data_IF_112206255517
#
_entry.id   IF_112206255517
#
_cell.length_a   1.000
_cell.length_b   1.000
_cell.length_c   1.000
_cell.angle_alpha   90.00
_cell.angle_beta   90.00
_cell.angle_gamma   90.00
#
_symmetry.space_group_name_H-M   'P 1'
#
loop_
_entity.id
_entity.type
_entity.pdbx_description
1 polymer ?
#
# COMPACT_ATOMS: atom_id res chain seq x y z
N UNK A 1 18.77 -31.74 -10.98
CA UNK A 1 18.33 -30.34 -10.10
C UNK A 1 16.99 -30.05 -10.97
N UNK A 2 16.76 -29.88 -11.98
CA UNK A 2 16.01 -29.53 -12.99
C UNK A 2 14.26 -30.42 -12.67
N UNK A 3 14.65 -31.65 -12.80
CA UNK A 3 13.92 -32.80 -12.63
C UNK A 3 12.72 -32.69 -11.65
N UNK A 4 13.80 -32.90 -10.56
CA UNK A 4 12.92 -32.54 -8.68
C UNK A 4 12.55 -31.73 -8.55
N UNK A 5 12.79 -30.61 -9.23
CA UNK A 5 12.01 -29.17 -9.24
C UNK A 5 10.68 -28.95 -9.83
N UNK A 6 10.52 -29.61 -11.31
CA UNK A 6 9.67 -29.71 -11.93
C UNK A 6 8.46 -30.79 -11.48
N UNK A 7 8.80 -32.11 -10.83
CA UNK A 7 7.99 -33.01 -9.88
C UNK A 7 7.81 -32.36 -8.71
N UNK A 8 8.67 -31.52 -8.12
CA UNK A 8 7.92 -30.68 -6.96
C UNK A 8 7.01 -29.30 -7.04
N UNK A 9 7.26 -29.04 -8.57
CA UNK A 9 6.31 -28.21 -9.00
C UNK A 9 4.81 -28.40 -9.03
N UNK A 10 4.78 -29.60 -9.79
CA UNK A 10 3.45 -30.60 -10.02
C UNK A 10 2.95 -31.00 -9.11
N UNK A 11 3.55 -31.43 -7.46
CA UNK A 11 3.04 -32.15 -6.78
C UNK A 11 2.40 -31.46 -6.25
N UNK A 12 3.12 -30.10 -5.71
CA UNK A 12 2.37 -28.79 -5.15
C UNK A 12 1.14 -27.95 -5.93
N UNK A 13 1.39 -27.78 -6.91
CA UNK A 13 0.12 -27.39 -7.59
C UNK A 13 -1.10 -28.27 -7.51
N UNK A 14 -0.93 -29.44 -7.79
CA UNK A 14 -2.05 -30.13 -7.67
C UNK A 14 -2.53 -30.38 -6.25
N UNK A 15 -1.82 -30.73 -5.60
CA UNK A 15 -2.24 -30.25 -3.84
C UNK A 15 -3.07 -29.14 -3.54
N UNK A 16 -2.89 -27.79 -4.13
CA UNK A 16 -3.32 -26.43 -4.16
C UNK A 16 -4.35 -26.95 -4.57
N UNK A 17 -4.58 -27.41 -5.90
CA UNK A 17 -5.79 -27.63 -6.67
C UNK A 17 -7.22 -28.61 -6.35
N UNK A 18 -5.97 -30.22 -5.37
CA UNK A 18 -6.80 -30.37 -4.66
C UNK A 18 -8.00 -29.72 -3.35
N UNK A 19 -7.11 -28.79 -2.86
CA UNK A 19 -7.74 -28.32 -1.49
C UNK A 19 -8.63 -27.20 -2.36
N UNK A 20 -8.59 -26.55 -3.12
CA UNK A 20 -9.35 -25.50 -3.55
C UNK A 20 -10.65 -26.29 -3.92
N UNK A 21 -10.52 -27.85 -4.74
CA UNK A 21 -11.30 -29.00 -4.85
C UNK A 21 -12.81 -28.15 -4.07
N UNK A 22 -11.64 -29.35 -2.31
CA UNK A 22 -12.50 -29.52 -1.23
C UNK A 22 -13.17 -28.74 -0.84
N UNK A 23 -12.56 -27.19 -0.65
CA UNK A 23 -13.23 -25.83 0.01
C UNK A 23 -14.51 -25.75 -1.09
N UNK A 24 -14.09 -25.99 -2.46
CA UNK A 24 -15.70 -25.74 -3.20
C UNK A 24 -16.72 -26.12 -2.78
N UNK A 25 -16.19 -27.91 -2.81
CA UNK A 25 -17.24 -28.83 -2.48
C UNK A 25 -18.29 -28.45 -1.19
N UNK A 26 -17.29 -28.01 -0.25
CA UNK A 26 -17.66 -27.61 1.04
C UNK A 26 -18.80 -26.69 1.29
N UNK A 27 -18.63 -25.91 -0.14
CA UNK A 27 -19.15 -24.33 0.02
C UNK A 27 -20.76 -24.61 -1.09
N UNK A 28 -20.50 -26.01 -1.21
CA UNK A 28 -21.38 -25.87 -2.40
C UNK A 28 -23.08 -26.10 -2.20
N UNK A 29 -23.85 -25.40 -1.80
CA UNK A 29 -25.11 -24.95 -1.20
C UNK A 29 -25.11 -23.56 -0.94
N UNK A 30 -24.19 -22.47 -0.16
CA UNK A 30 -24.75 -21.32 0.26
C UNK A 30 -23.42 -20.31 -1.00
N UNK A 31 -24.30 -18.97 -0.69
CA UNK A 31 -23.56 -17.94 -1.31
C UNK A 31 -22.39 -17.90 -1.17
N UNK A 32 -21.29 -17.32 -1.80
CA UNK A 32 -20.08 -17.32 -1.43
C UNK A 32 -19.72 -16.25 -0.84
N UNK A 33 -19.44 -16.44 0.51
CA UNK A 33 -19.08 -15.68 1.51
C UNK A 33 -17.95 -15.14 1.17
N UNK A 34 -17.48 -13.67 1.60
CA UNK A 34 -16.24 -12.72 1.64
C UNK A 34 -14.92 -13.85 1.91
N UNK A 35 -14.89 -14.23 2.83
CA UNK A 35 -14.08 -15.23 3.14
C UNK A 35 -13.69 -16.31 2.76
N UNK A 36 -14.68 -16.60 2.09
CA UNK A 36 -14.29 -18.18 1.43
C UNK A 36 -13.55 -18.06 -0.54
N UNK A 37 -14.75 -16.74 -0.92
CA UNK A 37 -14.07 -15.78 -1.75
C UNK A 37 -11.70 -15.92 -1.73
N UNK A 38 -12.07 -15.02 -0.16
CA UNK A 38 -10.37 -15.03 -0.13
C UNK A 38 -9.14 -16.20 0.22
N UNK A 39 -9.98 -17.18 0.51
CA UNK A 39 -9.30 -18.47 0.68
C UNK A 39 -9.74 -19.24 -0.43
N UNK A 40 -9.81 -18.97 -1.33
CA UNK A 40 -9.68 -20.09 -3.05
C UNK A 40 -8.72 -18.63 -3.96
N UNK A 41 -9.12 -17.38 -3.63
CA UNK A 41 -7.84 -16.60 -4.06
C UNK A 41 -6.63 -16.94 -3.60
N UNK A 42 -6.18 -16.86 -2.20
CA UNK A 42 -5.25 -17.65 -1.46
C UNK A 42 -4.24 -18.56 -1.92
N UNK A 43 -5.10 -19.82 -1.54
CA UNK A 43 -4.90 -21.24 -3.05
C UNK A 43 -4.78 -20.92 -3.93
N UNK A 44 -5.46 -20.43 -5.06
CA UNK A 44 -5.02 -20.15 -6.31
C UNK A 44 -3.31 -19.31 -6.05
N UNK A 45 -2.88 -18.40 -5.42
CA UNK A 45 -1.77 -18.01 -5.64
C UNK A 45 -0.77 -18.78 -5.05
N UNK A 46 -1.28 -19.41 -4.25
CA UNK A 46 0.09 -20.45 -3.52
C UNK A 46 0.06 -21.39 -5.00
N UNK A 47 -0.93 -21.56 -5.71
CA UNK A 47 -1.06 -23.11 -6.81
C UNK A 47 -0.14 -22.29 -7.90
N UNK A 48 0.12 -20.70 -8.24
CA UNK A 48 0.49 -20.20 -9.35
C UNK A 48 2.17 -19.94 -8.80
N UNK A 49 2.49 -20.18 -7.95
CA UNK A 49 3.73 -19.70 -7.45
C UNK A 49 4.72 -20.27 -8.10
N UNK A 50 4.89 -21.28 -7.64
CA UNK A 50 5.85 -22.33 -8.33
C UNK A 50 6.01 -22.59 -9.93
N UNK A 51 4.81 -22.20 -11.13
CA UNK A 51 5.15 -22.30 -11.81
C UNK A 51 5.66 -20.79 -12.75
N UNK A 52 4.99 -19.86 -12.09
CA UNK A 52 5.49 -18.58 -12.15
C UNK A 52 7.59 -18.89 -12.22
N UNK A 53 7.39 -19.19 -10.91
CA UNK A 53 8.78 -19.20 -10.73
C UNK A 53 9.71 -20.18 -11.84
N UNK A 54 9.38 -21.33 -12.14
CA UNK A 54 9.86 -21.98 -13.31
C UNK A 54 9.38 -21.09 -14.09
N UNK A 55 8.61 -20.37 -15.00
CA UNK A 55 8.56 -19.61 -16.31
C UNK A 55 9.77 -18.60 -16.24
N UNK A 56 10.03 -18.02 -15.18
CA UNK A 56 10.87 -16.85 -15.00
C UNK A 56 12.05 -17.29 -14.94
N UNK A 57 12.28 -18.47 -14.50
CA UNK A 57 14.41 -19.37 -14.20
C UNK A 57 13.62 -19.65 -15.78
N UNK A 58 13.06 -20.12 -16.74
CA UNK A 58 13.14 -20.53 -18.35
C UNK A 58 13.55 -19.10 -18.85
N UNK A 59 13.11 -17.85 -18.46
CA UNK A 59 12.81 -16.87 -19.34
C UNK A 59 14.45 -16.10 -19.05
N UNK A 60 14.67 -15.74 -18.06
CA UNK A 60 15.52 -14.74 -17.62
C UNK A 60 17.13 -15.41 -16.92
N UNK A 61 17.43 -16.85 -16.73
CA UNK A 61 18.56 -17.43 -16.89
C UNK A 61 18.69 -17.53 -14.91
N UNK A 62 18.29 -16.26 -14.70
CA UNK A 62 18.73 -16.09 -13.04
C UNK A 62 17.19 -15.59 -12.41
N UNK A 63 17.04 -17.36 -11.33
CA UNK A 63 15.97 -16.58 -10.81
C UNK A 63 15.95 -15.55 -9.34
N UNK A 64 14.95 -14.95 -10.22
CA UNK A 64 14.65 -13.18 -9.21
C UNK A 64 14.04 -13.91 -7.71
N UNK A 65 13.98 -13.51 -6.77
CA UNK A 65 13.24 -14.23 -5.50
C UNK A 65 12.60 -13.25 -5.78
N UNK A 66 12.33 -11.81 -6.22
CA UNK A 66 10.83 -11.78 -6.50
C UNK A 66 9.49 -11.97 -7.03
N UNK A 67 10.01 -13.10 -8.22
CA UNK A 67 8.98 -13.46 -8.85
C UNK A 67 7.75 -14.20 -8.06
N UNK A 68 8.31 -15.05 -7.56
CA UNK A 68 7.59 -15.78 -6.36
C UNK A 68 7.13 -15.34 -4.78
N UNK A 69 7.98 -14.55 -4.78
CA UNK A 69 8.15 -14.01 -3.52
C UNK A 69 6.69 -13.33 -2.99
N UNK A 70 5.97 -12.29 -4.28
CA UNK A 70 4.89 -11.49 -4.26
C UNK A 70 4.02 -12.67 -4.61
N UNK A 71 3.84 -13.49 -4.76
CA UNK A 71 2.43 -14.83 -5.23
C UNK A 71 2.56 -15.09 -3.53
N UNK A 72 3.30 -15.63 -3.19
CA UNK A 72 3.59 -16.53 -1.40
C UNK A 72 3.19 -15.23 -0.43
N UNK A 73 3.62 -13.70 -0.55
CA UNK A 73 3.29 -12.45 0.39
C UNK A 73 1.60 -12.34 -0.27
N UNK A 74 1.27 -12.11 -1.35
CA UNK A 74 0.16 -12.01 -1.35
C UNK A 74 -0.94 -13.37 -1.38
N UNK A 75 -0.54 -14.33 -1.26
CA UNK A 75 -1.51 -15.60 -0.46
C UNK A 75 -1.57 -15.54 0.78
N UNK A 76 -0.35 -15.23 1.58
CA UNK A 76 -0.63 -14.92 3.03
C UNK A 76 -1.33 -13.74 3.19
N UNK A 77 -1.25 -12.70 2.50
CA UNK A 77 -2.50 -11.43 2.86
C UNK A 77 -3.34 -12.15 2.42
N UNK A 78 -4.19 -12.52 1.72
CA UNK A 78 -5.18 -13.47 1.56
C UNK A 78 -5.80 -13.99 2.64
N UNK A 79 -5.07 -14.97 3.52
CA UNK A 79 -5.25 -15.87 4.47
C UNK A 79 -5.64 -15.21 5.43
N UNK A 80 -4.48 -14.21 5.64
CA UNK A 80 -5.27 -13.00 6.86
C UNK A 80 -6.39 -12.32 6.56
N UNK A 81 -6.15 -12.23 5.44
CA UNK A 81 -7.68 -11.57 5.02
C UNK A 81 -8.87 -12.12 5.30
N UNK A 82 -8.55 -13.40 5.32
CA UNK A 82 -10.16 -14.25 5.23
C UNK A 82 -10.45 -14.50 6.69
N UNK A 83 -9.27 -14.85 7.60
CA UNK A 83 -9.38 -14.96 9.03
C UNK A 83 -10.24 -13.67 9.87
N UNK A 84 -9.47 -12.27 9.26
CA UNK A 84 -10.25 -11.65 9.83
C UNK A 84 -11.51 -11.14 9.49
N UNK A 85 -12.12 -11.89 7.90
CA UNK A 85 -13.54 -11.84 7.52
C UNK A 85 -14.47 -12.20 8.77
N UNK A 86 -13.15 -14.23 9.02
CA UNK A 86 -14.28 -14.87 9.58
C UNK A 86 -14.23 -14.05 11.26
N UNK A 87 -13.46 -13.72 12.15
CA UNK A 87 -13.74 -12.98 13.27
C UNK A 87 -14.68 -12.00 13.17
N UNK A 88 -14.90 -10.74 11.99
CA UNK A 88 -15.54 -9.62 12.24
C UNK A 88 -16.98 -10.72 12.36
N UNK A 89 -17.48 -11.80 11.05
CA UNK A 89 -18.52 -12.42 11.08
C UNK A 89 -19.26 -12.91 12.45
N UNK A 90 -17.84 -13.35 13.34
CA UNK A 90 -18.17 -14.21 14.06
C UNK A 90 -18.40 -13.33 15.22
N UNK A 91 -17.76 -12.16 15.20
CA UNK A 91 -18.17 -11.29 16.38
C UNK A 91 -18.23 -9.83 15.65
N UNK A 92 -19.16 -9.62 15.52
CA UNK A 92 -19.34 -7.81 14.77
C UNK A 92 -19.05 -6.89 15.86
N UNK A 93 -19.15 -6.53 16.90
CA UNK A 93 -18.78 -5.60 17.56
C UNK A 93 -17.36 -5.86 17.62
N UNK A 94 -16.27 -6.10 17.33
CA UNK A 94 -14.93 -6.23 16.92
C UNK A 94 -14.42 -5.61 15.95
N UNK A 95 -15.17 -5.23 14.98
CA UNK A 95 -15.46 -4.37 13.71
C UNK A 95 -15.31 -2.72 14.10
N UNK A 96 -16.31 -2.69 15.15
CA UNK A 96 -16.69 -1.07 15.88
C UNK A 96 -15.17 -0.57 16.53
N UNK A 97 -14.29 -1.04 15.30
CA UNK A 97 -12.66 0.17 15.37
C UNK A 97 -13.34 1.76 15.62
N UNK A 98 -12.58 2.43 16.34
CA UNK A 98 -13.52 3.82 16.97
C UNK A 98 -13.51 5.14 15.72
N UNK A 99 -12.50 4.68 14.80
CA UNK A 99 -11.47 5.74 13.82
C UNK A 99 -12.56 4.98 13.05
N UNK A 100 -12.85 6.42 11.73
CA UNK A 100 -13.38 5.84 10.16
C UNK A 100 -12.14 5.55 9.65
N UNK A 101 -12.98 4.65 8.80
CA UNK A 101 -11.51 4.34 7.29
C UNK A 101 -10.74 4.97 6.72
N UNK A 102 -11.41 6.68 6.43
CA UNK A 102 -10.17 7.57 5.97
C UNK A 102 -9.51 7.88 7.06
N UNK A 103 -10.02 8.16 8.24
CA UNK A 103 -8.70 8.76 9.31
C UNK A 103 -7.42 7.62 9.02
N UNK A 104 -8.07 6.42 9.43
CA UNK A 104 -7.02 4.84 9.40
C UNK A 104 -5.94 4.86 8.02
N UNK A 105 -6.89 5.01 6.82
CA UNK A 105 -5.90 5.28 5.82
C UNK A 105 -5.14 6.50 5.76
N UNK A 106 -5.49 7.55 5.81
CA UNK A 106 -4.63 9.32 6.20
C UNK A 106 -3.64 9.23 7.32
N UNK A 107 -3.51 8.20 8.48
CA UNK A 107 -2.67 7.94 9.36
C UNK A 107 -1.49 6.99 8.43
N UNK A 108 -1.55 5.91 7.64
CA UNK A 108 -1.02 4.70 6.90
C UNK A 108 -0.22 6.04 5.96
N UNK A 109 -1.12 6.62 5.04
CA UNK A 109 -0.19 7.52 4.14
C UNK A 109 0.69 8.72 4.32
N UNK A 110 0.57 8.99 5.87
CA UNK A 110 1.12 10.15 6.46
C UNK A 110 2.29 9.53 6.74
N UNK A 111 2.39 8.13 8.03
CA UNK A 111 3.51 7.34 8.19
C UNK A 111 4.00 6.86 7.17
N UNK A 112 3.55 6.50 5.94
CA UNK A 112 4.34 6.12 4.72
C UNK A 112 5.33 6.83 4.39
N UNK A 113 4.75 8.16 3.83
CA UNK A 113 5.28 9.67 3.47
C UNK A 113 6.28 9.92 4.56
N UNK A 114 6.55 9.80 6.01
CA UNK A 114 7.10 10.48 6.89
C UNK A 114 8.44 9.62 6.76
N UNK A 115 7.97 8.68 6.85
CA UNK A 115 9.23 6.69 6.56
C UNK A 115 10.27 7.56 5.57
N UNK A 116 9.26 7.94 4.49
CA UNK A 116 10.27 7.60 2.70
C UNK A 116 10.83 8.98 2.67
N UNK A 117 10.30 10.06 3.31
CA UNK A 117 10.91 11.16 2.99
C UNK A 117 11.76 11.31 3.75
N UNK A 118 11.88 10.75 5.17
CA UNK A 118 13.40 10.43 6.35
C UNK A 118 14.42 9.62 5.45
N UNK A 119 14.08 8.64 4.97
CA UNK A 119 15.27 7.67 4.28
C UNK A 119 15.19 8.75 2.80
N UNK A 120 14.94 9.06 1.68
CA UNK A 120 15.41 9.82 0.83
C UNK A 120 15.75 10.94 1.32
N UNK A 121 15.69 12.02 1.79
CA UNK A 121 16.94 13.38 2.54
C UNK A 121 17.57 12.59 3.68
N UNK A 122 17.80 11.61 4.12
CA UNK A 122 19.13 11.03 4.89
C UNK A 122 19.83 10.38 3.51
N UNK A 123 19.58 9.95 2.00
CA UNK A 123 20.56 9.34 1.41
C UNK A 123 20.51 10.66 0.62
N UNK A 124 20.16 11.55 0.09
CA UNK A 124 20.11 12.57 -0.94
C UNK A 124 21.36 13.64 -0.16
N UNK A 125 21.11 13.88 1.28
CA UNK A 125 22.19 15.03 1.54
C UNK A 125 23.64 14.33 1.39
N UNK A 126 24.16 12.87 1.76
CA UNK A 126 25.21 12.96 1.46
C UNK A 126 25.66 11.91 -0.02
N UNK A 127 25.01 12.48 -1.05
CA UNK A 127 25.28 12.20 -2.55
C UNK A 127 25.61 12.79 -2.88
N UNK A 128 26.60 12.52 -4.20
CA UNK A 128 26.99 13.99 -5.14
C UNK A 128 25.76 13.71 -6.14
N UNK A 129 25.85 15.44 -6.85
CA UNK A 129 24.17 15.95 -7.96
C UNK A 129 24.18 14.72 -8.72
N UNK A 130 24.99 13.75 -9.63
CA UNK A 130 24.91 12.85 -10.56
C UNK A 130 24.44 11.80 -10.38
N UNK A 131 24.61 11.58 -9.10
CA UNK A 131 23.60 10.30 -8.00
C UNK A 131 22.35 10.84 -7.28
N UNK A 132 22.06 11.72 -7.51
CA UNK A 132 20.37 12.31 -6.61
C UNK A 132 19.40 12.09 -7.64
N UNK A 133 19.09 12.47 -8.63
CA UNK A 133 18.76 11.68 -9.36
C UNK A 133 18.60 10.19 -9.55
N UNK A 134 19.19 8.99 -9.31
CA UNK A 134 18.91 7.94 -8.98
C UNK A 134 18.62 7.70 -7.88
N UNK A 135 18.83 8.25 -6.70
CA UNK A 135 18.35 8.21 -5.31
C UNK A 135 16.64 9.14 -5.36
N UNK A 136 16.51 9.42 -5.65
CA UNK A 136 14.75 10.37 -6.24
C UNK A 136 13.94 9.29 -7.14
N UNK A 137 14.45 9.02 -8.07
CA UNK A 137 13.79 7.62 -8.42
C UNK A 137 13.46 6.31 -7.61
N UNK A 138 14.54 5.79 -7.36
CA UNK A 138 14.45 4.83 -5.63
C UNK A 138 13.29 5.37 -5.05
N UNK A 139 13.34 6.59 -4.43
CA UNK A 139 12.46 7.07 -2.91
C UNK A 139 11.02 7.19 -3.75
N UNK A 140 10.79 7.43 -4.81
CA UNK A 140 9.15 7.41 -5.66
C UNK A 140 8.88 5.95 -6.05
N UNK A 141 9.66 4.79 -6.66
CA UNK A 141 9.33 3.58 -6.95
C UNK A 141 9.13 2.97 -5.44
N UNK A 142 9.62 3.24 -4.34
CA UNK A 142 9.69 3.07 -2.95
C UNK A 142 8.20 3.42 -2.46
N UNK A 143 7.83 4.97 -3.05
CA UNK A 143 6.44 5.31 -2.32
C UNK A 143 5.43 4.79 -2.92
N UNK A 144 4.93 4.48 -4.35
CA UNK A 144 4.54 3.84 -4.92
C UNK A 144 3.98 2.33 -4.32
N UNK A 145 4.96 1.40 -4.41
CA UNK A 145 4.88 0.02 -3.64
C UNK A 145 4.42 -0.02 -2.30
N UNK A 146 5.13 1.09 -1.50
CA UNK A 146 4.43 1.58 0.21
C UNK A 146 3.11 2.40 0.11
N UNK A 147 2.36 2.88 -0.96
CA UNK A 147 1.01 3.51 -1.04
C UNK A 147 0.28 2.03 -1.61
N UNK A 148 0.83 1.40 -2.35
CA UNK A 148 -0.19 0.26 -2.67
C UNK A 148 -0.25 -1.00 -2.06
N UNK A 149 0.96 -1.59 -1.13
CA UNK A 149 1.05 -2.21 -0.36
C UNK A 149 0.37 -1.93 0.88
N UNK A 150 0.10 -0.31 1.00
CA UNK A 150 -0.41 0.05 2.42
C UNK A 150 -1.92 0.01 1.72
N UNK A 151 -3.02 0.43 1.56
CA UNK A 151 -3.74 0.64 0.73
C UNK A 151 -4.42 -0.51 0.52
N UNK A 152 -3.77 -2.01 -0.13
CA UNK A 152 -3.82 -3.32 0.14
C UNK A 152 -4.13 -4.07 1.51
N UNK A 153 -3.24 -3.76 2.47
CA UNK A 153 -3.27 -4.17 3.54
C UNK A 153 -4.48 -3.20 4.39
N UNK A 154 -4.91 -1.87 4.00
CA UNK A 154 -5.78 -1.47 4.97
C UNK A 154 -7.24 -2.30 3.70
N UNK A 155 -7.35 -2.02 2.67
CA UNK A 155 -8.73 -2.93 2.08
C UNK A 155 -8.79 -3.79 2.58
N UNK A 156 -8.01 -4.76 3.09
CA UNK A 156 -8.11 -6.42 3.08
C UNK A 156 -8.57 -6.75 4.76
N UNK A 157 -7.61 -5.74 5.89
CA UNK A 157 -7.83 -5.59 7.46
C UNK A 157 -9.17 -4.91 7.93
N UNK A 158 -9.66 -3.37 7.36
CA UNK A 158 -10.58 -3.22 7.73
C UNK A 158 -12.09 -3.28 7.45
N UNK A 159 -12.94 -2.99 7.94
CA UNK A 159 -13.88 -3.57 8.35
C UNK A 159 -14.94 -4.27 7.57
N UNK A 160 -16.25 -4.16 7.30
CA UNK A 160 -17.31 -4.68 6.48
C UNK A 160 -17.30 -4.18 5.10
N UNK A 161 -17.21 -4.79 4.44
CA UNK A 161 -17.40 -4.13 2.95
C UNK A 161 -17.84 -2.87 2.85
N UNK A 162 -19.69 -2.59 3.57
CA UNK A 162 -20.25 -1.54 3.67
C UNK A 162 -19.84 -0.47 3.99
N UNK A 163 -18.96 -0.18 4.60
CA UNK A 163 -17.78 0.48 5.16
C UNK A 163 -17.36 1.37 3.68
N UNK A 164 -16.30 0.64 2.90
CA UNK A 164 -16.00 0.92 1.96
C UNK A 164 -17.55 1.75 0.83
N UNK A 165 -18.24 0.88 0.50
CA UNK A 165 -19.78 1.51 0.16
C UNK A 165 -20.32 2.39 0.20
N UNK A 166 -20.04 3.48 1.95
CA UNK A 166 -20.98 3.90 2.39
C UNK A 166 -20.51 5.36 1.29
N UNK A 167 -21.58 6.07 1.03
CA UNK A 167 -21.56 7.59 0.17
C UNK A 167 -20.58 8.47 1.36
N UNK A 168 -19.74 9.73 0.82
CA UNK A 168 -19.14 10.55 1.28
C UNK A 168 -19.78 11.54 1.90
N UNK A 169 -20.13 11.35 3.22
CA UNK A 169 -20.98 12.22 4.33
C UNK A 169 -20.25 13.65 3.87
N UNK A 170 -21.21 14.97 4.28
CA UNK A 170 -21.14 16.07 3.68
C UNK A 170 -19.77 16.68 4.79
N UNK A 171 -19.59 15.81 6.00
CA UNK A 171 -18.47 16.06 7.38
C UNK A 171 -17.32 15.83 6.42
N UNK A 172 -17.36 14.26 5.60
CA UNK A 172 -16.00 14.27 4.68
C UNK A 172 -15.34 14.90 3.53
N UNK A 173 -16.80 15.77 2.80
CA UNK A 173 -16.17 16.81 1.82
C UNK A 173 -15.44 17.78 2.95
N UNK A 174 -16.13 18.60 3.73
CA UNK A 174 -15.72 19.77 4.22
C UNK A 174 -14.31 19.28 4.77
N UNK A 175 -14.32 18.58 5.56
CA UNK A 175 -12.37 17.89 5.90
C UNK A 175 -11.69 17.95 4.72
N UNK A 176 -11.82 17.35 3.73
CA UNK A 176 -11.73 17.16 2.45
C UNK A 176 -10.60 18.45 2.25
N UNK A 177 -11.90 19.57 1.71
CA UNK A 177 -11.69 20.92 1.53
C UNK A 177 -10.73 21.79 2.36
N UNK A 178 -10.76 21.92 3.96
CA UNK A 178 -10.18 21.94 4.52
C UNK A 178 -8.75 21.73 4.98
N UNK A 179 -8.47 20.27 4.68
CA UNK A 179 -7.05 19.95 4.51
C UNK A 179 -6.41 20.03 3.39
N UNK A 180 -7.15 20.23 1.99
CA UNK A 180 -6.71 20.63 0.72
C UNK A 180 -6.11 22.17 0.90
N UNK A 181 -7.00 23.19 1.50
CA UNK A 181 -6.67 24.82 1.94
C UNK A 181 -5.38 24.73 3.21
N UNK A 182 -5.16 23.85 3.44
CA UNK A 182 -4.26 24.34 4.96
C UNK A 182 -2.83 23.51 3.92
N UNK A 183 -2.78 22.63 3.07
CA UNK A 183 -1.99 22.01 2.06
C UNK A 183 -1.26 23.36 0.87
N UNK A 184 -2.73 23.79 0.10
CA UNK A 184 -2.24 25.10 -0.49
C UNK A 184 -1.37 26.28 0.03
N UNK A 185 -1.74 26.14 1.40
CA UNK A 185 -1.01 27.57 1.96
C UNK A 185 0.50 27.07 1.81
N UNK A 186 1.11 26.11 2.38
CA UNK A 186 1.94 25.58 2.46
C UNK A 186 2.44 25.82 1.36
N UNK A 187 2.11 24.92 -0.43
CA UNK A 187 2.74 25.07 -1.58
C UNK A 187 2.65 26.16 -2.07
N UNK A 188 1.97 27.04 -1.56
CA UNK A 188 1.99 28.44 -2.43
C UNK A 188 2.69 29.52 -1.64
N UNK A 189 3.14 29.23 -0.33
CA UNK A 189 4.36 29.90 0.54
C UNK A 189 5.56 29.20 0.02
N UNK A 190 5.76 27.83 -0.08
CA UNK A 190 6.80 27.37 -0.81
C UNK A 190 7.29 27.57 -2.04
N UNK A 191 6.15 27.63 -3.08
CA UNK A 191 6.41 28.47 -4.40
C UNK A 191 6.72 29.59 -4.72
N UNK A 192 6.30 30.60 -3.43
CA UNK A 192 6.74 32.15 -3.36
C UNK A 192 8.23 32.12 -3.17
N UNK A 193 8.79 31.05 -1.82
CA UNK A 193 10.15 31.24 -1.69
C UNK A 193 10.86 30.99 -3.09
N UNK A 194 10.95 29.63 -3.59
CA UNK A 194 11.52 29.52 -4.76
C UNK A 194 11.87 30.53 -5.46
N UNK A 195 11.76 31.84 -5.79
CA UNK A 195 13.00 33.05 -6.47
C UNK A 195 14.23 33.68 -5.37
N UNK A 196 13.37 32.99 -4.30
CA UNK A 196 15.03 33.46 -3.08
C UNK A 196 16.03 32.58 -2.85
N UNK A 197 15.77 31.09 -3.30
CA UNK A 197 16.72 29.83 -3.36
C UNK A 197 17.38 30.17 -5.14
N UNK A 198 16.62 30.59 -5.92
CA UNK A 198 17.56 30.89 -7.54
C UNK A 198 18.23 31.80 -7.22
N UNK A 199 17.60 33.29 -6.43
CA UNK A 199 18.62 34.54 -6.27
C UNK A 199 19.87 33.95 -5.34
N UNK A 200 19.70 33.00 -4.25
CA UNK A 200 20.37 32.98 -3.61
C UNK A 200 21.78 31.69 -4.43
N UNK A 201 21.47 31.58 -5.90
CA UNK A 201 22.68 30.83 -6.57
C UNK A 201 22.62 29.49 -6.14
N UNK A 202 21.70 28.94 -5.31
CA UNK A 202 22.11 27.45 -4.95
C UNK A 202 22.21 26.51 -5.83
N UNK A 203 23.01 25.28 -5.90
CA UNK A 203 23.28 24.79 -6.85
C UNK A 203 21.77 24.00 -7.41
N UNK A 204 21.20 23.48 -8.48
CA UNK A 204 19.90 23.04 -9.30
C UNK A 204 19.82 21.91 -8.54
N UNK A 205 20.65 20.76 -7.80
CA UNK A 205 20.52 19.94 -7.15
C UNK A 205 19.35 20.41 -5.82
N UNK A 206 20.00 21.40 -5.03
CA UNK A 206 19.76 21.41 -4.14
C UNK A 206 18.50 22.41 -4.20
N UNK A 207 18.06 23.39 -4.68
CA UNK A 207 17.17 23.51 -5.35
C UNK A 207 15.82 22.86 -5.83
N UNK A 208 16.15 21.72 -6.65
CA UNK A 208 15.51 20.67 -6.87
C UNK A 208 14.90 19.88 -5.42
N UNK A 209 15.48 20.08 -4.37
CA UNK A 209 15.45 18.96 -3.21
C UNK A 209 14.44 19.84 -2.60
N UNK A 210 14.50 21.00 -2.35
CA UNK A 210 13.80 22.02 -1.48
C UNK A 210 12.51 22.25 -2.10
N UNK A 211 12.45 22.03 -3.20
CA UNK A 211 11.00 22.08 -4.03
C UNK A 211 10.08 20.69 -3.83
N UNK A 212 11.03 19.79 -4.16
CA UNK A 212 10.10 18.52 -3.60
C UNK A 212 10.11 18.37 -2.01
N UNK A 213 11.00 19.00 -1.29
CA UNK A 213 10.88 18.91 0.52
C UNK A 213 9.48 19.77 0.48
N UNK A 214 9.13 20.67 0.16
CA UNK A 214 8.00 21.74 -0.33
C UNK A 214 6.67 21.09 -0.23
N UNK A 215 6.71 20.37 -1.57
CA UNK A 215 5.64 19.43 -2.16
C UNK A 215 5.45 18.10 -1.11
N UNK A 216 6.20 17.96 -0.43
CA UNK A 216 6.04 16.82 0.48
C UNK A 216 5.62 17.44 1.86
N UNK A 217 5.87 18.45 2.28
CA UNK A 217 5.22 18.91 3.47
C UNK A 217 3.92 18.99 3.43
N UNK A 218 3.70 20.23 1.99
CA UNK A 218 1.97 20.38 1.88
C UNK A 218 1.45 19.19 1.76
N UNK A 219 1.90 17.72 1.73
CA UNK A 219 1.40 16.72 1.74
C UNK A 219 1.10 15.54 3.03
N UNK A 220 2.19 15.83 3.42
CA UNK A 220 2.19 15.81 5.54
C UNK A 220 1.28 16.42 5.87
N UNK A 221 1.27 18.06 5.86
CA UNK A 221 0.05 19.08 5.92
C UNK A 221 -1.05 18.46 5.86
N UNK A 222 -1.43 18.28 4.80
CA UNK A 222 -2.75 17.54 4.04
C UNK A 222 -3.52 16.49 5.19
N UNK A 223 -2.62 15.06 5.09
CA UNK A 223 -3.20 14.11 5.57
C UNK A 223 -3.15 14.38 7.22
N UNK A 224 -2.23 15.05 7.80
CA UNK A 224 -2.27 15.76 9.28
C UNK A 224 -3.33 16.43 9.93
N UNK A 225 -3.62 17.37 8.57
CA UNK A 225 -5.15 18.08 9.02
C UNK A 225 -6.08 16.88 8.94
N UNK A 226 -6.21 16.00 7.97
CA UNK A 226 -7.27 15.23 7.73
C UNK A 226 -7.92 14.07 9.25
N UNK A 227 -6.67 14.24 9.70
CA UNK A 227 -6.36 12.97 10.74
C UNK A 227 -7.09 14.04 11.86
N UNK A 228 -6.59 15.71 12.28
CA UNK A 228 -6.62 16.20 13.08
C UNK A 228 -8.28 16.79 13.00
N UNK A 229 -8.79 16.87 11.81
CA UNK A 229 -10.17 16.98 12.21
C UNK A 229 -11.05 16.57 12.16
N UNK A 230 -10.50 14.96 11.78
CA UNK A 230 -11.69 13.22 12.53
C UNK A 230 -12.01 13.37 13.65
N UNK A 231 -10.55 13.57 14.61
CA UNK A 231 -10.67 14.23 16.12
C UNK A 231 -11.08 15.21 16.73
N UNK A 232 -11.00 16.32 16.32
CA UNK A 232 -11.27 17.67 16.97
C UNK A 232 -12.81 18.10 16.63
N UNK A 233 -13.28 17.50 14.95
CA UNK A 233 -14.01 18.24 14.52
C UNK A 233 -13.78 19.58 13.16
N UNK A 234 -14.73 19.99 12.77
CA UNK A 234 -14.19 21.17 11.95
C UNK A 234 -15.07 22.18 12.60
N UNK A 235 -14.16 23.31 13.07
CA UNK A 235 -14.45 24.00 14.21
C UNK A 235 -15.00 25.54 13.47
#
# INVERSE_FOLDING_TARGET
>A
MADSLIIGTVLWTGLCICVAAVLLRRFGGSPLLREQALLLIGVGLLAIAPCTYLLLLWLNESPSAFGSGLQLSGAVLMFAAAWRARQVRLDPQESAGTWAFRQKSALVVLAALCILIFSYFSKAWSVPADQAFAVFVDAIVQLVVLMIVGHIIIALFHGPADELDTPRDERDHAIDLFSMRNAYYVLTAGFLAMPVVIIAQLPLAKALNIWFALLVIAEVIYYSSVIAYYRFGTG
#
